data_IF_544665537427
#
_entry.id   IF_544665537427
#
_cell.length_a   1.000
_cell.length_b   1.000
_cell.length_c   1.000
_cell.angle_alpha   90.00
_cell.angle_beta   90.00
_cell.angle_gamma   90.00
#
_symmetry.space_group_name_H-M   'P 1'
#
loop_
_entity.id
_entity.type
_entity.pdbx_description
1 polymer ?
#
# COMPACT_ATOMS: atom_id res chain seq x y z
N UNK A 1 25.31 -20.25 17.10
CA UNK A 1 24.74 -19.78 16.40
C UNK A 1 25.03 -18.09 15.83
N UNK A 2 24.99 -17.84 14.51
CA UNK A 2 25.16 -16.64 14.32
C UNK A 2 23.32 -15.64 13.73
N UNK A 3 23.64 -14.67 14.51
CA UNK A 3 22.44 -13.69 13.69
C UNK A 3 23.09 -12.44 13.11
N UNK A 4 21.95 -12.42 11.86
CA UNK A 4 22.37 -11.58 11.06
C UNK A 4 21.07 -11.11 10.53
N UNK A 5 20.53 -9.19 11.26
CA UNK A 5 19.53 -8.44 10.35
C UNK A 5 20.50 -7.24 9.32
N UNK A 6 19.87 -7.63 8.27
CA UNK A 6 20.20 -6.36 6.90
C UNK A 6 17.94 -5.92 7.11
N UNK A 7 18.67 -4.36 6.89
CA UNK A 7 17.71 -3.28 6.93
C UNK A 7 17.86 -2.86 5.56
N UNK A 8 16.95 -2.80 4.83
CA UNK A 8 16.82 -1.78 3.30
C UNK A 8 15.46 -0.77 3.43
N UNK A 9 15.88 0.47 2.94
CA UNK A 9 14.63 0.74 2.56
C UNK A 9 14.50 1.27 0.86
N UNK A 10 13.03 0.90 0.59
CA UNK A 10 12.58 1.26 -0.97
C UNK A 10 11.99 2.43 -1.00
N UNK A 11 11.80 3.28 -1.87
CA UNK A 11 11.13 4.60 -2.00
C UNK A 11 10.17 4.13 -3.23
N UNK A 12 9.06 4.69 -2.80
CA UNK A 12 8.14 4.84 -3.63
C UNK A 12 6.79 5.62 -4.32
N UNK A 13 6.64 6.03 -5.41
CA UNK A 13 6.26 7.02 -5.33
C UNK A 13 4.81 6.85 -5.77
N UNK A 14 3.46 7.21 -5.15
CA UNK A 14 2.11 7.17 -5.11
C UNK A 14 1.69 8.17 -6.35
N UNK A 15 0.98 8.34 -6.99
CA UNK A 15 0.10 9.43 -7.75
C UNK A 15 -0.96 9.74 -6.66
N UNK A 16 -0.80 10.41 -6.09
CA UNK A 16 -1.75 11.32 -5.19
C UNK A 16 -2.95 10.72 -4.88
N UNK A 17 -4.42 10.89 -4.86
CA UNK A 17 -5.12 10.41 -4.62
C UNK A 17 -5.62 8.89 -5.03
N UNK A 18 -5.27 8.55 -6.15
CA UNK A 18 -5.64 7.72 -6.91
C UNK A 18 -4.78 6.62 -6.26
N UNK A 19 -5.43 4.87 -6.30
CA UNK A 19 -4.47 4.13 -5.67
C UNK A 19 -3.76 3.57 -6.83
N UNK A 20 -2.58 3.43 -6.00
CA UNK A 20 -1.06 3.12 -7.24
C UNK A 20 -0.83 1.51 -6.23
N UNK A 21 -0.76 0.22 -7.07
CA UNK A 21 -0.21 -0.67 -7.00
C UNK A 21 1.54 -0.65 -7.48
N UNK A 22 2.39 -1.34 -6.70
CA UNK A 22 3.43 -1.66 -6.72
C UNK A 22 3.88 -2.81 -6.52
N UNK A 23 4.44 -3.15 -7.70
CA UNK A 23 5.40 -4.92 -7.27
C UNK A 23 6.68 -4.33 -6.81
N UNK A 24 7.08 -5.08 -5.56
CA UNK A 24 8.49 -4.85 -5.32
C UNK A 24 8.91 -6.17 -4.95
N UNK A 25 8.27 -7.46 -6.16
CA UNK A 25 9.18 -8.67 -5.61
C UNK A 25 10.09 -8.73 -6.14
N UNK A 26 10.52 -8.14 -7.01
CA UNK A 26 11.87 -7.98 -7.35
C UNK A 26 13.20 -7.24 -6.42
N UNK A 27 12.69 -6.18 -5.78
CA UNK A 27 13.23 -5.71 -5.16
C UNK A 27 13.90 -6.78 -3.40
N UNK A 28 12.52 -7.24 -3.25
CA UNK A 28 12.83 -7.64 -2.10
C UNK A 28 13.37 -9.26 -2.06
N UNK A 29 13.28 -9.56 -3.14
CA UNK A 29 14.13 -11.14 -3.64
C UNK A 29 15.46 -10.69 -3.58
N UNK A 30 16.04 -9.48 -4.71
CA UNK A 30 17.58 -9.13 -4.50
C UNK A 30 17.85 -8.57 -2.96
N UNK A 31 17.23 -8.11 -2.30
CA UNK A 31 17.68 -7.98 -0.91
C UNK A 31 17.99 -9.13 0.23
N UNK A 32 16.90 -10.15 -0.21
CA UNK A 32 17.05 -11.53 0.39
C UNK A 32 18.50 -12.22 0.34
N UNK A 33 18.75 -12.22 -0.84
CA UNK A 33 19.95 -12.36 -1.86
C UNK A 33 20.71 -12.30 -0.87
N UNK A 34 20.71 -10.68 -1.31
CA UNK A 34 22.74 -10.26 -1.24
C UNK A 34 22.72 -10.49 0.58
N UNK A 35 21.68 -11.01 1.44
CA UNK A 35 21.78 -10.49 2.98
C UNK A 35 22.45 -11.91 3.33
N UNK A 36 22.55 -12.80 2.01
CA UNK A 36 23.63 -14.37 2.87
C UNK A 36 22.04 -15.04 4.10
N UNK A 37 21.56 -14.79 4.10
CA UNK A 37 20.89 -15.17 5.31
C UNK A 37 20.15 -16.52 4.90
N UNK A 38 20.17 -17.44 4.89
CA UNK A 38 19.55 -18.49 4.42
C UNK A 38 18.14 -19.28 5.25
N UNK A 39 18.43 -18.99 6.42
CA UNK A 39 17.33 -19.34 6.79
C UNK A 39 16.45 -18.24 7.78
N UNK A 40 15.27 -17.69 7.75
CA UNK A 40 15.31 -16.78 8.63
C UNK A 40 13.33 -15.56 7.76
N UNK A 41 13.67 -14.36 8.66
CA UNK A 41 12.41 -14.33 8.35
C UNK A 41 12.50 -12.88 7.54
N UNK A 42 11.98 -12.46 6.54
CA UNK A 42 11.62 -10.90 5.79
C UNK A 42 10.48 -10.15 5.89
N UNK A 43 10.74 -9.24 6.45
CA UNK A 43 9.44 -8.59 7.35
C UNK A 43 9.24 -6.95 6.51
N UNK A 44 8.27 -7.05 5.47
CA UNK A 44 7.97 -5.56 4.44
C UNK A 44 7.16 -4.89 5.38
N UNK A 45 7.32 -3.83 5.41
CA UNK A 45 6.35 -2.68 6.34
C UNK A 45 6.61 -1.40 5.68
N UNK A 46 5.74 -0.71 5.62
CA UNK A 46 5.02 0.63 5.25
C UNK A 46 4.85 1.40 6.36
N UNK A 47 5.55 2.43 6.17
CA UNK A 47 5.05 3.24 7.57
C UNK A 47 4.13 4.12 6.98
N UNK A 48 2.65 4.23 5.76
CA UNK A 48 2.19 4.90 5.08
C UNK A 48 0.72 4.43 6.17
N UNK A 49 0.03 6.01 6.23
CA UNK A 49 -0.69 5.59 6.96
C UNK A 49 -2.23 4.84 6.01
N UNK A 50 -1.96 5.11 4.59
CA UNK A 50 -2.93 4.80 3.16
C UNK A 50 -2.72 3.99 2.87
N UNK A 51 -1.53 2.97 3.16
CA UNK A 51 -1.01 2.12 2.22
C UNK A 51 -1.01 0.49 2.82
N UNK A 52 -0.79 -0.47 2.27
CA UNK A 52 -0.73 -1.90 2.41
C UNK A 52 0.28 -2.15 1.47
N UNK A 53 0.90 -3.54 2.50
CA UNK A 53 1.56 -4.49 1.79
C UNK A 53 0.91 -5.96 1.79
N UNK A 54 0.66 -6.76 0.75
CA UNK A 54 0.30 -8.10 0.38
C UNK A 54 0.75 -8.76 -0.20
N UNK A 55 0.79 -9.85 -0.35
CA UNK A 55 1.29 -10.82 -1.38
C UNK A 55 -0.06 -11.51 -2.24
N UNK A 56 0.23 -11.54 -3.41
CA UNK A 56 -0.94 -11.74 -4.65
C UNK A 56 -0.08 -12.14 -5.55
N UNK A 57 -1.02 -12.97 -6.13
CA UNK A 57 -0.82 -13.96 -7.28
C UNK A 57 -0.80 -13.24 -8.39
N UNK A 58 0.30 -13.19 -9.72
CA UNK A 58 -0.02 -12.45 -10.49
C UNK A 58 -0.68 -13.00 -11.62
N UNK A 59 -1.29 -12.03 -12.08
CA UNK A 59 -2.33 -11.87 -13.12
C UNK A 59 -1.81 -11.27 -14.16
N UNK A 60 -1.87 -12.50 -15.20
CA UNK A 60 -1.26 -11.81 -16.46
C UNK A 60 -1.96 -10.74 -17.36
N UNK A 61 -3.53 -10.81 -16.92
CA UNK A 61 -4.22 -9.88 -18.02
C UNK A 61 -4.63 -8.93 -17.42
N UNK A 62 -4.16 -7.44 -18.00
CA UNK A 62 -4.03 -6.18 -17.20
C UNK A 62 -5.37 -5.21 -18.22
N UNK A 63 -5.70 -4.57 -18.09
CA UNK A 63 -6.58 -3.59 -18.34
C UNK A 63 -5.94 -2.36 -19.03
N UNK A 64 -6.87 -1.46 -19.81
CA UNK A 64 -6.37 -0.46 -20.21
C UNK A 64 -5.98 1.09 -19.13
N UNK A 65 -5.51 0.99 -18.10
CA UNK A 65 -5.09 1.62 -16.85
C UNK A 65 -4.03 1.15 -16.33
N UNK A 66 -3.24 0.05 -17.60
CA UNK A 66 -1.84 -1.03 -16.59
C UNK A 66 -2.42 -1.75 -15.07
N UNK A 67 -3.77 -1.88 -15.00
CA UNK A 67 -4.20 -2.32 -13.50
C UNK A 67 -4.40 -4.05 -14.18
N UNK A 68 -3.57 -5.01 -13.06
CA UNK A 68 -3.81 -6.12 -13.28
C UNK A 68 -5.68 -6.45 -13.18
N UNK A 69 -5.93 -7.48 -14.05
CA UNK A 69 -7.61 -7.77 -13.99
C UNK A 69 -7.66 -7.69 -11.90
N UNK A 70 -6.80 -8.79 -11.63
CA UNK A 70 -6.53 -8.95 -10.27
C UNK A 70 -6.99 -7.59 -8.90
N UNK A 71 -6.02 -7.12 -9.54
CA UNK A 71 -6.04 -5.47 -9.10
C UNK A 71 -7.14 -4.89 -9.31
N UNK A 72 -7.67 -4.51 -10.08
CA UNK A 72 -8.97 -4.08 -10.13
C UNK A 72 -10.27 -4.78 -9.42
N UNK A 73 -10.43 -6.13 -9.63
CA UNK A 73 -11.37 -6.45 -8.42
C UNK A 73 -10.93 -6.37 -7.39
N UNK A 74 -9.93 -6.60 -6.92
CA UNK A 74 -9.46 -5.95 -5.17
C UNK A 74 -10.51 -4.54 -5.07
N UNK A 75 -9.55 -3.21 -6.10
CA UNK A 75 -10.40 -2.27 -6.10
C UNK A 75 -11.89 -2.10 -5.91
N UNK A 76 -12.20 -2.97 -6.79
CA UNK A 76 -14.12 -2.78 -6.67
C UNK A 76 -14.86 -3.35 -5.74
N UNK A 77 -13.93 -4.84 -4.92
CA UNK A 77 -14.75 -4.76 -3.94
C UNK A 77 -14.61 -4.26 -2.89
N UNK A 78 -13.60 -3.58 -2.57
CA UNK A 78 -13.40 -2.60 -1.57
C UNK A 78 -14.24 -1.25 -1.45
N UNK A 79 -14.63 -1.10 -2.74
CA UNK A 79 -15.18 0.07 -2.98
C UNK A 79 -16.50 -0.64 -2.47
N UNK A 80 -17.14 -1.31 -3.06
CA UNK A 80 -18.33 -1.85 -2.15
C UNK A 80 -18.56 -2.03 -1.05
N UNK A 81 -17.06 -2.19 -0.03
CA UNK A 81 -17.34 -2.81 1.61
C UNK A 81 -17.06 -1.59 2.10
N UNK A 82 -16.30 -0.32 1.34
CA UNK A 82 -15.92 1.15 1.93
C UNK A 82 -15.79 2.08 0.76
N UNK A 83 -17.45 2.46 0.56
CA UNK A 83 -17.34 3.41 -0.34
C UNK A 83 -16.81 4.72 -0.48
N UNK A 84 -16.05 5.11 -1.05
CA UNK A 84 -15.50 6.68 -1.63
C UNK A 84 -16.66 7.75 -0.95
N UNK A 85 -16.12 8.81 -0.54
CA UNK A 85 -16.64 9.93 0.24
C UNK A 85 -17.86 10.25 -0.84
N UNK A 86 -18.81 10.44 -1.05
CA UNK A 86 -19.76 11.30 -2.02
C UNK A 86 -20.58 12.02 -0.86
N UNK A 87 -21.10 11.81 0.03
CA UNK A 87 -22.09 12.59 0.24
C UNK A 87 -21.43 12.97 2.12
N UNK A 88 -21.87 14.07 2.78
CA UNK A 88 -21.69 14.98 3.70
C UNK A 88 -22.38 14.20 4.65
N UNK A 89 -21.92 13.55 5.74
CA UNK A 89 -22.66 12.71 6.53
C UNK A 89 -22.57 11.22 6.31
N UNK A 90 -21.91 10.78 5.67
CA UNK A 90 -21.66 9.51 4.56
C UNK A 90 -20.92 8.52 5.67
N UNK A 91 -19.48 9.85 6.30
CA UNK A 91 -18.94 8.83 7.47
C UNK A 91 -18.95 9.58 8.65
N UNK A 92 -18.68 9.06 9.59
CA UNK A 92 -18.39 10.20 10.69
C UNK A 92 -17.09 11.04 11.21
N UNK A 93 -16.21 10.38 10.16
CA UNK A 93 -15.18 10.96 10.21
C UNK A 93 -14.62 11.93 8.78
N UNK A 94 -14.28 12.68 9.16
CA UNK A 94 -13.21 13.71 9.57
C UNK A 94 -13.89 13.64 11.23
N UNK A 95 -15.12 14.22 11.36
CA UNK A 95 -15.62 15.20 12.30
C UNK A 95 -15.02 16.36 12.31
N UNK A 96 -16.17 18.00 13.54
CA UNK A 96 -15.75 19.04 13.66
C UNK A 96 -14.15 18.98 14.02
N UNK A 97 -13.94 18.32 15.63
CA UNK A 97 -12.13 18.03 16.33
C UNK A 97 -11.25 18.39 14.88
N UNK A 98 -11.42 17.07 14.13
CA UNK A 98 -10.72 16.62 12.78
C UNK A 98 -10.26 17.56 12.12
N UNK A 99 -11.82 17.87 11.71
CA UNK A 99 -11.81 18.99 10.25
C UNK A 99 -10.92 19.79 10.58
N UNK A 100 -10.88 20.83 11.98
CA UNK A 100 -10.33 21.89 11.85
C UNK A 100 -8.52 21.80 12.30
N UNK A 101 -8.88 20.21 12.76
CA UNK A 101 -7.09 20.21 12.74
C UNK A 101 -6.61 20.03 11.76
N UNK A 102 -6.85 19.65 10.24
CA UNK A 102 -6.44 19.03 9.52
C UNK A 102 -6.41 20.54 8.60
N UNK A 103 -7.40 21.54 8.77
CA UNK A 103 -7.14 22.93 8.42
C UNK A 103 -5.59 23.98 8.86
N UNK A 104 -5.66 23.58 10.01
CA UNK A 104 -4.58 24.15 10.92
C UNK A 104 -3.03 23.78 10.66
N UNK A 105 -3.34 22.27 10.12
CA UNK A 105 -1.77 21.74 9.46
C UNK A 105 -1.89 22.02 8.08
N UNK A 106 -2.76 22.30 7.72
CA UNK A 106 -2.99 22.23 6.37
C UNK A 106 -3.07 21.05 5.07
N UNK A 107 -3.28 20.18 5.66
CA UNK A 107 -4.13 19.10 5.31
C UNK A 107 -5.32 19.10 4.75
N UNK A 108 -5.58 19.05 3.19
CA UNK A 108 -7.54 19.20 2.49
C UNK A 108 -8.04 18.48 2.98
#
# INVERSE_FOLDING_TARGET
MEFKVVQKELELQSKGWIPTFHDISKEVLEIVAASGVKNGTCSVVSHHTTCSVMIQECSHDVDSFDLEYLQHDLLDIMRKMIPDFAEEHQYRHPGPVHAQFGRYVGEP
#
